data_IF_427261546908
#
_entry.id   IF_427261546908
#
_cell.length_a   1.000
_cell.length_b   1.000
_cell.length_c   1.000
_cell.angle_alpha   90.00
_cell.angle_beta   90.00
_cell.angle_gamma   90.00
#
_symmetry.space_group_name_H-M   'P 1'
#
loop_
_entity.id
_entity.type
_entity.pdbx_description
1 polymer ?
#
# COMPACT_ATOMS: atom_id res chain seq x y z
N UNK A 1 -20.88 12.15 9.09
CA UNK A 1 -20.84 11.45 8.32
C UNK A 1 -20.26 12.08 6.89
N UNK A 2 -20.88 13.39 6.40
CA UNK A 2 -20.48 13.93 4.81
C UNK A 2 -19.17 13.97 4.99
N UNK A 3 -18.40 14.56 6.08
CA UNK A 3 -17.02 14.96 5.97
C UNK A 3 -16.05 14.14 5.62
N UNK A 4 -15.99 12.74 5.97
CA UNK A 4 -15.46 11.35 5.63
C UNK A 4 -15.85 10.92 4.39
N UNK A 5 -16.94 10.88 3.56
CA UNK A 5 -17.67 10.69 2.51
C UNK A 5 -16.74 11.81 1.41
N UNK A 6 -16.61 12.82 1.53
CA UNK A 6 -15.91 13.84 0.80
C UNK A 6 -14.40 13.67 0.68
N UNK A 7 -13.92 13.64 1.90
CA UNK A 7 -12.34 12.92 1.67
C UNK A 7 -11.70 11.90 1.17
N UNK A 8 -12.74 11.01 1.48
CA UNK A 8 -13.02 9.26 0.14
C UNK A 8 -12.70 10.01 -1.28
N UNK A 9 -13.97 10.48 -1.26
CA UNK A 9 -13.88 10.77 -2.65
C UNK A 9 -12.91 11.69 -3.24
N UNK A 10 -12.73 12.55 -2.57
CA UNK A 10 -11.41 13.81 -2.98
C UNK A 10 -9.99 12.74 -3.02
N UNK A 11 -9.97 11.89 -2.04
CA UNK A 11 -8.79 10.54 -2.13
C UNK A 11 -8.90 10.01 -3.59
N UNK A 12 -9.88 9.66 -3.66
CA UNK A 12 -10.21 8.50 -4.78
C UNK A 12 -9.97 8.94 -6.32
N UNK A 13 -10.49 10.53 -6.35
CA UNK A 13 -10.27 11.12 -7.34
C UNK A 13 -9.03 12.00 -7.51
N UNK A 14 -8.00 11.34 -6.88
CA UNK A 14 -6.30 11.74 -6.87
C UNK A 14 -6.41 13.57 -6.62
N UNK A 15 -7.27 13.93 -6.74
CA UNK A 15 -7.14 15.81 -6.21
C UNK A 15 -6.20 16.11 -5.90
N UNK A 16 -5.53 16.76 -6.26
CA UNK A 16 -4.16 18.46 -5.99
C UNK A 16 -4.60 18.19 -4.44
N UNK A 17 -3.19 18.39 -3.34
CA UNK A 17 -3.31 18.17 -2.21
C UNK A 17 -4.10 20.15 -1.91
N UNK A 18 -3.65 20.47 -2.46
CA UNK A 18 -3.90 22.07 -2.09
C UNK A 18 -5.59 22.24 -2.53
N UNK A 19 -6.08 21.52 -3.71
CA UNK A 19 -7.57 21.53 -4.05
C UNK A 19 -8.26 20.82 -2.43
N UNK A 20 -7.81 19.64 -2.49
CA UNK A 20 -8.24 18.89 -1.12
C UNK A 20 -8.18 19.61 0.02
N UNK A 21 -7.26 20.71 0.20
CA UNK A 21 -7.18 21.25 1.61
C UNK A 21 -8.24 22.23 1.98
N UNK A 22 -8.35 22.61 0.44
CA UNK A 22 -9.71 24.11 0.71
C UNK A 22 -11.09 23.37 0.72
N UNK A 23 -11.12 22.21 -0.35
CA UNK A 23 -12.84 21.73 -0.06
C UNK A 23 -13.30 21.12 0.95
N UNK A 24 -12.01 20.52 1.84
CA UNK A 24 -12.14 19.41 3.03
C UNK A 24 -12.02 20.50 4.28
N UNK A 25 -11.43 21.59 4.36
CA UNK A 25 -11.18 22.35 5.35
C UNK A 25 -10.26 21.82 6.20
N UNK A 26 -9.37 20.96 5.62
CA UNK A 26 -8.41 20.35 6.64
C UNK A 26 -7.42 20.14 6.67
N UNK A 27 -5.99 20.79 7.35
CA UNK A 27 -4.53 20.80 7.60
C UNK A 27 -4.49 19.86 6.40
N UNK A 28 -2.86 20.24 6.11
CA UNK A 28 -2.08 19.20 5.44
C UNK A 28 -1.52 17.61 5.84
N UNK A 29 -1.68 18.02 7.58
CA UNK A 29 -1.14 17.16 8.59
C UNK A 29 -1.96 16.21 8.25
N UNK A 30 -3.49 16.85 8.32
CA UNK A 30 -4.83 15.81 8.83
C UNK A 30 -4.86 14.86 7.14
N UNK A 31 -4.64 16.10 6.76
CA UNK A 31 -5.27 15.28 5.24
C UNK A 31 -3.97 13.77 4.39
N UNK A 32 -3.08 14.73 4.87
CA UNK A 32 -1.78 13.27 4.88
C UNK A 32 -1.93 12.06 5.97
N UNK A 33 -2.72 12.01 7.24
CA UNK A 33 -2.49 11.27 7.88
C UNK A 33 -3.89 10.46 7.72
N UNK A 34 -4.93 11.09 7.08
CA UNK A 34 -6.43 10.52 6.26
C UNK A 34 -6.41 10.01 4.99
N UNK A 35 -4.95 9.85 4.08
CA UNK A 35 -4.63 9.63 3.17
C UNK A 35 -3.96 8.30 3.68
N UNK A 36 -2.99 8.16 4.19
CA UNK A 36 -2.04 7.17 4.89
C UNK A 36 -3.07 5.93 5.70
N UNK A 37 -4.67 6.03 5.98
CA UNK A 37 -5.18 5.16 6.67
C UNK A 37 -5.89 4.35 5.94
N UNK A 38 -6.60 5.56 4.71
CA UNK A 38 -6.70 5.30 3.49
C UNK A 38 -5.58 3.91 2.91
N UNK A 39 -4.98 3.94 2.78
CA UNK A 39 -3.82 3.32 2.06
C UNK A 39 -4.00 1.94 2.87
N UNK A 40 -3.53 1.97 4.59
CA UNK A 40 -3.55 0.94 5.23
C UNK A 40 -5.01 -0.24 5.37
N UNK A 41 -5.84 0.61 5.06
CA UNK A 41 -7.38 0.04 4.93
C UNK A 41 -6.94 -0.79 3.50
N UNK A 42 -6.56 -0.09 2.51
CA UNK A 42 -6.27 -1.19 1.04
C UNK A 42 -5.43 -1.82 1.51
N UNK A 43 -4.14 -2.09 2.09
CA UNK A 43 -3.52 -3.07 2.83
C UNK A 43 -3.74 -4.18 3.01
N UNK A 44 -5.07 -4.08 4.05
CA UNK A 44 -5.36 -5.19 4.66
C UNK A 44 -6.33 -5.82 3.20
N UNK A 45 -7.43 -5.29 3.32
CA UNK A 45 -7.92 -5.53 2.05
C UNK A 45 -7.53 -6.76 0.64
N UNK A 46 -6.11 -5.74 0.38
CA UNK A 46 -5.74 -6.46 -0.41
C UNK A 46 -4.78 -7.85 0.27
N UNK A 47 -4.54 -7.66 1.21
CA UNK A 47 -3.79 -8.91 2.07
C UNK A 47 -5.18 -10.24 2.28
N UNK A 48 -6.40 -9.66 2.87
CA UNK A 48 -7.11 -10.58 2.88
C UNK A 48 -8.37 -11.30 2.08
N UNK A 49 -8.41 -10.21 0.92
CA UNK A 49 -9.29 -10.45 -0.72
C UNK A 49 -8.35 -10.62 -1.14
N UNK A 50 -6.61 -11.29 -1.50
CA UNK A 50 -5.78 -12.42 -2.38
C UNK A 50 -5.92 -12.63 -3.26
N UNK A 51 -5.96 -12.58 -4.92
CA UNK A 51 -6.67 -13.36 -5.63
C UNK A 51 -5.72 -14.02 -6.28
N UNK A 52 -6.75 -15.32 -6.97
CA UNK A 52 -5.49 -16.23 -7.50
C UNK A 52 -5.17 -15.32 -9.11
N UNK A 53 -3.71 -15.07 -9.40
CA UNK A 53 -3.49 -14.00 -10.42
C UNK A 53 -2.25 -15.65 -11.44
N UNK A 54 -2.54 -15.11 -12.72
CA UNK A 54 -1.78 -16.04 -13.73
C UNK A 54 -2.49 -17.32 -14.26
N UNK A 55 -2.09 -17.41 -15.76
CA UNK A 55 -2.99 -18.52 -16.50
C UNK A 55 -1.62 -18.34 -17.61
N UNK A 56 -2.47 -19.27 -18.39
CA UNK A 56 -1.56 -19.56 -19.95
C UNK A 56 -1.49 -18.23 -20.90
N UNK A 57 -0.98 -17.58 -21.13
CA UNK A 57 -0.88 -16.33 -21.72
C UNK A 57 -0.86 -15.17 -21.00
N UNK A 58 -1.45 -14.77 -19.61
CA UNK A 58 -0.99 -13.97 -18.50
C UNK A 58 0.01 -13.46 -18.08
N UNK A 59 0.73 -12.16 -18.23
CA UNK A 59 1.65 -11.79 -17.42
C UNK A 59 1.39 -11.32 -16.16
N UNK A 60 2.17 -11.60 -15.61
CA UNK A 60 1.95 -11.04 -13.94
C UNK A 60 3.55 -10.64 -13.37
N UNK A 61 3.26 -9.07 -13.59
CA UNK A 61 4.58 -8.42 -12.68
C UNK A 61 4.37 -8.78 -11.30
N UNK A 62 5.89 -9.39 -11.00
CA UNK A 62 6.06 -10.22 -9.37
C UNK A 62 6.89 -8.89 -8.41
N UNK A 63 6.74 -8.23 -7.43
CA UNK A 63 7.32 -7.95 -6.55
C UNK A 63 7.75 -8.20 -5.64
N UNK A 64 9.17 -7.58 -4.55
CA UNK A 64 9.37 -8.13 -3.18
C UNK A 64 9.93 -6.73 -2.46
N UNK A 65 9.09 -6.06 -1.30
CA UNK A 65 9.18 -5.57 -0.60
C UNK A 65 9.11 -5.36 0.67
N UNK A 66 10.49 -4.60 1.24
CA UNK A 66 10.63 -5.37 2.98
C UNK A 66 10.99 -4.29 3.58
N UNK A 67 9.72 -3.95 4.41
CA UNK A 67 8.96 -2.97 4.90
C UNK A 67 10.15 -2.53 6.31
N UNK A 68 10.18 -1.28 7.03
CA UNK A 68 11.45 -1.16 7.57
C UNK A 68 12.59 -1.32 7.30
N UNK A 69 12.97 -1.47 6.13
CA UNK A 69 14.51 -1.76 5.72
C UNK A 69 15.13 -0.14 6.33
N UNK A 70 16.41 -0.49 6.72
CA UNK A 70 17.28 1.12 7.04
C UNK A 70 17.56 1.87 5.95
N UNK A 71 16.89 2.82 6.25
CA UNK A 71 17.78 3.63 4.24
C UNK A 71 18.76 4.24 5.06
N UNK A 72 20.28 4.30 4.08
CA UNK A 72 21.49 4.68 3.96
C UNK A 72 22.04 3.84 5.50
N UNK A 73 21.79 2.70 5.78
CA UNK A 73 22.58 1.59 7.02
C UNK A 73 22.28 2.56 8.07
N UNK A 74 21.16 3.60 8.34
CA UNK A 74 21.65 4.57 9.80
C UNK A 74 20.21 4.21 10.49
N UNK A 75 20.06 4.08 11.61
CA UNK A 75 19.56 3.96 12.77
C UNK A 75 19.12 2.81 13.17
N UNK A 76 17.97 2.94 14.37
CA UNK A 76 17.86 1.24 14.70
C UNK A 76 17.33 0.27 14.05
N UNK A 77 17.89 -0.97 14.21
CA UNK A 77 17.89 -2.49 13.66
C UNK A 77 16.21 -2.62 13.70
N UNK A 78 15.43 -3.22 12.94
CA UNK A 78 14.35 -3.05 13.51
C UNK A 78 13.81 -4.80 12.32
N UNK A 79 13.33 -5.68 12.73
CA UNK A 79 13.15 -7.00 11.72
C UNK A 79 11.94 -6.23 10.63
N UNK A 80 11.78 -6.25 10.06
CA UNK A 80 11.56 -5.60 8.40
C UNK A 80 10.67 -6.74 8.34
N UNK A 81 9.19 -7.16 8.14
CA UNK A 81 8.69 -8.13 7.43
C UNK A 81 8.63 -7.56 5.74
N UNK A 82 9.26 -9.18 5.33
CA UNK A 82 8.71 -9.01 3.96
C UNK A 82 7.51 -9.31 3.38
N UNK A 83 6.71 -8.54 2.15
CA UNK A 83 5.85 -8.78 1.59
C UNK A 83 6.19 -8.80 0.25
N UNK A 84 5.67 -10.18 -0.20
CA UNK A 84 5.54 -10.88 -1.57
C UNK A 84 4.43 -9.72 -2.39
N UNK A 85 3.86 -9.63 -3.42
CA UNK A 85 3.23 -8.90 -4.45
C UNK A 85 3.02 -9.40 -5.66
N UNK A 86 1.85 -9.36 -6.49
CA UNK A 86 1.92 -9.75 -7.97
C UNK A 86 0.68 -9.41 -8.21
N UNK A 87 0.90 -8.53 -9.59
CA UNK A 87 -0.76 -7.70 -9.93
C UNK A 87 -0.24 -8.19 -11.42
N UNK A 88 -1.60 -8.48 -12.43
CA UNK A 88 -1.69 -9.04 -13.88
C UNK A 88 -1.56 -7.61 -14.78
N UNK A 89 -0.91 -7.47 -15.55
CA UNK A 89 -0.96 -6.30 -16.19
C UNK A 89 -2.01 -5.82 -16.96
N UNK A 90 -2.71 -7.29 -17.56
CA UNK A 90 -4.11 -7.06 -18.42
C UNK A 90 -5.52 -6.93 -17.88
N UNK A 91 -5.17 -7.15 -16.27
CA UNK A 91 -6.80 -7.09 -15.12
C UNK A 91 -6.28 -6.31 -14.19
N UNK A 92 -7.31 -6.40 -13.73
CA UNK A 92 -6.90 -5.48 -11.91
C UNK A 92 -6.90 -6.36 -11.11
N UNK A 93 -6.32 -7.97 -11.12
CA UNK A 93 -6.11 -9.17 -10.15
C UNK A 93 -4.36 -8.90 -9.48
N UNK A 94 -4.96 -9.25 -8.88
CA UNK A 94 -3.25 -9.17 -7.50
C UNK A 94 -3.57 -9.80 -6.05
N UNK A 95 -1.94 -9.92 -5.67
CA UNK A 95 -2.17 -10.67 -4.27
C UNK A 95 -1.16 -10.00 -4.06
N UNK A 96 -1.03 -10.00 -2.24
CA UNK A 96 -0.45 -9.75 -1.43
C UNK A 96 -0.09 -10.55 0.27
N UNK A 97 1.06 -10.95 0.01
CA UNK A 97 1.61 -11.89 0.76
C UNK A 97 2.76 -11.45 1.79
N UNK A 98 2.27 -11.22 3.65
CA UNK A 98 3.30 -11.14 4.34
C UNK A 98 4.23 -12.39 4.63
N UNK A 99 5.36 -12.65 4.17
CA UNK A 99 6.72 -13.62 4.22
C UNK A 99 7.17 -13.51 5.54
N UNK A 100 7.24 -14.97 6.10
CA UNK A 100 8.09 -14.67 8.07
C UNK A 100 9.63 -14.87 7.05
N UNK A 101 10.47 -14.37 7.57
CA UNK A 101 11.90 -13.66 7.68
C UNK A 101 12.03 -15.56 8.59
N UNK A 102 11.81 -16.33 7.00
CA UNK A 102 12.91 -17.79 6.90
C UNK A 102 14.04 -17.61 7.83
N UNK A 103 14.91 -17.52 8.77
CA UNK A 103 15.97 -17.21 9.51
C UNK A 103 16.85 -17.24 8.06
N UNK A 104 18.11 -15.56 8.32
CA UNK A 104 19.18 -15.58 6.89
C UNK A 104 20.29 -16.77 7.53
N UNK A 105 20.00 -17.59 6.17
CA UNK A 105 21.13 -18.62 5.86
C UNK A 105 22.07 -17.53 5.50
N UNK A 106 23.03 -16.52 6.73
CA UNK A 106 24.39 -16.26 6.33
C UNK A 106 25.02 -16.33 4.81
N UNK A 107 24.98 -15.91 4.30
CA UNK A 107 26.17 -15.96 3.38
C UNK A 107 27.78 -14.90 3.12
#
# INVERSE_FOLDING_TARGET
MNEILVQVYLWVSQGKVAFNMKESKCSSKTLCDFRSYCREICVVEMIESSMKVGGIGVIVEIDESKFRKRKFHRGKRVAGKWVFGGAERETDACFMKVVADSGEVER
#
